data_IF_514930519068
#
_entry.id   IF_514930519068
#
_cell.length_a   1.000
_cell.length_b   1.000
_cell.length_c   1.000
_cell.angle_alpha   90.00
_cell.angle_beta   90.00
_cell.angle_gamma   90.00
#
_symmetry.space_group_name_H-M   'P 1'
#
loop_
_entity.id
_entity.type
_entity.pdbx_description
1 polymer ?
#
# COMPACT_ATOMS: atom_id res chain seq x y z
N UNK A 1 21.04 11.51 -4.39
CA UNK A 1 21.54 10.46 -3.54
C UNK A 1 20.17 9.85 -3.02
N UNK A 2 19.68 8.65 -2.61
CA UNK A 2 18.50 8.41 -2.21
C UNK A 2 18.11 8.44 -0.52
N UNK A 3 17.19 8.25 -0.10
CA UNK A 3 16.46 8.23 1.48
C UNK A 3 15.82 6.98 0.87
N UNK A 4 15.58 6.42 2.67
CA UNK A 4 14.88 5.35 2.75
C UNK A 4 14.35 5.30 4.13
N UNK A 5 12.94 5.58 4.03
CA UNK A 5 11.92 5.46 4.86
C UNK A 5 11.09 4.44 5.15
N UNK A 6 10.91 4.14 6.39
CA UNK A 6 10.16 2.81 6.67
C UNK A 6 9.25 3.44 7.90
N UNK A 7 7.69 3.09 7.30
CA UNK A 7 6.59 3.17 8.14
C UNK A 7 6.04 1.76 8.90
N UNK A 8 5.87 1.46 9.79
CA UNK A 8 5.23 0.36 10.45
C UNK A 8 4.46 0.36 11.88
N UNK A 9 3.16 -0.60 11.52
CA UNK A 9 2.16 -1.06 12.41
C UNK A 9 1.79 -1.97 12.71
N UNK A 10 1.97 -3.17 14.17
CA UNK A 10 0.97 -3.50 14.34
C UNK A 10 -0.54 -3.61 14.37
N UNK A 11 -0.85 -4.83 13.89
CA UNK A 11 -2.32 -4.75 13.31
C UNK A 11 -2.89 -6.02 14.22
N UNK A 12 -4.19 -5.83 15.10
CA UNK A 12 -4.34 -7.12 15.76
C UNK A 12 -5.44 -7.65 14.68
N UNK A 13 -4.71 -8.39 13.54
CA UNK A 13 -5.25 -9.13 12.89
C UNK A 13 -4.55 -10.68 12.05
N UNK A 14 -5.19 -11.34 11.52
CA UNK A 14 -3.85 -12.36 10.84
C UNK A 14 -3.46 -11.94 10.02
N UNK A 15 -2.21 -12.09 9.66
CA UNK A 15 -1.60 -11.52 8.33
C UNK A 15 -2.41 -12.08 7.34
N UNK A 16 -2.88 -13.31 7.06
CA UNK A 16 -3.39 -13.74 5.68
C UNK A 16 -4.74 -12.48 5.53
N UNK A 17 -5.13 -12.02 6.79
CA UNK A 17 -6.34 -11.08 6.83
C UNK A 17 -5.80 -9.91 5.73
N UNK A 18 -4.86 -9.29 6.68
CA UNK A 18 -4.26 -8.22 6.47
C UNK A 18 -3.94 -8.02 5.07
N UNK A 19 -3.15 -9.26 4.53
CA UNK A 19 -2.87 -8.97 2.82
C UNK A 19 -3.86 -9.79 1.53
N UNK A 20 -5.27 -9.91 2.17
CA UNK A 20 -6.07 -10.03 1.72
C UNK A 20 -6.36 -8.58 0.60
N UNK A 21 -6.01 -7.64 1.75
CA UNK A 21 -6.70 -6.21 1.38
C UNK A 21 -5.23 -5.46 0.83
N UNK A 22 -4.15 -5.74 1.10
CA UNK A 22 -2.41 -5.36 0.59
C UNK A 22 -2.03 -5.92 -0.21
N UNK A 23 -2.28 -7.19 -0.70
CA UNK A 23 -2.41 -8.40 -1.78
C UNK A 23 -2.60 -7.77 -2.90
N UNK A 24 -4.18 -7.07 -3.11
CA UNK A 24 -4.71 -6.94 -4.20
C UNK A 24 -4.66 -4.96 -4.46
N UNK A 25 -4.05 -5.13 -5.43
CA UNK A 25 -3.30 -3.60 -6.20
C UNK A 25 -4.37 -2.55 -6.33
N UNK A 26 -5.27 -3.25 -6.82
CA UNK A 26 -6.57 -2.51 -7.09
C UNK A 26 -7.26 -1.46 -5.79
N UNK A 27 -6.82 -2.00 -4.66
CA UNK A 27 -7.77 -1.82 -3.78
C UNK A 27 -6.98 -0.69 -3.03
N UNK A 28 -5.85 -0.26 -3.76
CA UNK A 28 -5.09 0.80 -2.88
C UNK A 28 -6.11 2.47 -2.61
N UNK A 29 -6.63 2.71 -3.30
CA UNK A 29 -7.08 3.97 -3.38
C UNK A 29 -8.45 4.08 -1.76
N UNK A 30 -8.77 2.86 -1.50
CA UNK A 30 -9.09 2.10 -0.45
C UNK A 30 -9.21 2.66 0.75
N UNK A 31 -7.73 2.31 1.09
CA UNK A 31 -7.08 2.41 2.27
C UNK A 31 -5.64 3.52 2.35
N UNK A 32 -6.08 4.02 1.50
CA UNK A 32 -4.47 5.44 1.38
C UNK A 32 -5.04 6.20 0.96
N UNK A 33 -4.96 6.95 2.05
CA UNK A 33 -6.06 8.48 2.27
C UNK A 33 -5.16 9.25 1.17
N UNK A 34 -5.90 10.24 0.18
CA UNK A 34 -5.32 10.93 -0.59
C UNK A 34 -5.16 10.61 -2.34
N UNK A 35 -5.38 9.42 -2.36
CA UNK A 35 -5.61 8.64 -3.59
C UNK A 35 -6.99 8.03 -3.65
N UNK A 36 -7.94 8.41 -4.70
CA UNK A 36 -9.06 8.59 -4.80
C UNK A 36 -9.48 7.69 -6.04
N UNK A 37 -8.81 7.06 -6.91
CA UNK A 37 -8.76 5.86 -7.82
C UNK A 37 -7.83 5.22 -8.43
N UNK A 38 -7.68 4.47 -8.48
CA UNK A 38 -6.79 2.91 -8.58
C UNK A 38 -7.07 2.25 -9.88
N UNK A 39 -6.28 1.70 -10.98
CA UNK A 39 -6.57 1.36 -12.31
C UNK A 39 -5.48 0.15 -12.77
N UNK A 40 -5.86 -0.85 -12.60
CA UNK A 40 -4.67 -1.79 -12.99
C UNK A 40 -5.07 -2.86 -14.26
N UNK A 41 -4.01 -2.30 -15.12
CA UNK A 41 -3.71 -3.12 -16.37
C UNK A 41 -2.62 -4.04 -16.53
N UNK A 42 -2.34 -5.12 -16.06
CA UNK A 42 -1.17 -6.04 -16.37
C UNK A 42 -0.30 -6.03 -15.01
N UNK A 43 0.54 -4.97 -15.26
CA UNK A 43 1.73 -4.82 -14.30
C UNK A 43 1.93 -3.15 -14.38
N UNK A 44 1.25 -2.77 -14.57
CA UNK A 44 0.98 -1.24 -14.54
C UNK A 44 -0.34 -0.50 -13.83
N UNK A 45 0.07 -0.21 -12.89
CA UNK A 45 -1.28 0.72 -11.64
C UNK A 45 -1.62 1.83 -11.80
N UNK A 46 -2.21 2.83 -12.57
CA UNK A 46 -2.63 4.04 -12.54
C UNK A 46 -3.42 4.49 -11.35
N UNK A 47 -2.46 5.40 -10.37
CA UNK A 47 -3.45 6.10 -9.48
C UNK A 47 -3.45 7.21 -9.40
N UNK A 48 -4.60 8.25 -9.22
CA UNK A 48 -5.54 9.05 -8.68
C UNK A 48 -5.40 10.00 -8.02
N UNK A 49 -4.54 10.67 -7.80
CA UNK A 49 -4.43 11.82 -6.63
C UNK A 49 -5.64 12.43 -6.42
N UNK A 50 -6.34 13.15 -5.00
CA UNK A 50 -7.36 14.33 -5.07
C UNK A 50 -7.16 15.28 -4.87
N UNK A 51 -5.56 15.75 -5.92
CA UNK A 51 -5.52 17.09 -6.75
C UNK A 51 -6.22 16.42 -8.06
N UNK A 52 -6.34 15.26 -8.63
CA UNK A 52 -7.04 14.90 -10.08
C UNK A 52 -5.25 14.44 -10.75
N UNK A 53 -3.93 14.76 -10.16
CA UNK A 53 -3.18 14.29 -10.76
C UNK A 53 -2.97 12.33 -10.73
N UNK A 54 -2.85 12.10 -12.08
CA UNK A 54 -2.73 10.59 -12.04
C UNK A 54 -0.71 10.53 -12.48
N UNK A 55 -0.57 9.08 -12.04
CA UNK A 55 0.40 8.77 -11.58
C UNK A 55 0.55 6.94 -12.08
N UNK A 56 1.38 6.58 -12.92
CA UNK A 56 1.85 5.41 -13.58
C UNK A 56 2.63 4.88 -12.31
N UNK A 57 2.32 3.41 -12.28
CA UNK A 57 3.31 2.62 -11.06
C UNK A 57 3.88 1.26 -11.94
N UNK A 58 4.65 1.02 -11.84
CA UNK A 58 5.03 -0.25 -12.55
C UNK A 58 4.88 -1.44 -11.24
N UNK A 59 4.12 -2.40 -11.03
CA UNK A 59 4.19 -3.71 -10.20
C UNK A 59 5.35 -4.53 -10.61
N UNK A 60 6.22 -4.22 -9.90
CA UNK A 60 7.42 -5.07 -9.26
C UNK A 60 7.88 -6.76 -8.95
N UNK A 61 6.76 -7.31 -7.80
CA UNK A 61 6.90 -8.16 -6.77
C UNK A 61 5.26 -7.94 -6.41
N UNK A 62 4.64 -9.15 -6.38
CA UNK A 62 3.16 -9.65 -5.77
C UNK A 62 3.39 -11.28 -5.40
N UNK A 63 4.16 -11.34 -4.14
CA UNK A 63 4.30 -12.51 -3.99
C UNK A 63 3.62 -12.95 -2.80
N UNK A 64 2.56 -13.87 -2.60
CA UNK A 64 1.00 -14.29 -1.69
C UNK A 64 2.25 -14.98 -1.04
N UNK A 65 3.04 -15.51 -1.11
CA UNK A 65 3.91 -16.68 0.02
C UNK A 65 4.62 -16.14 1.45
N UNK A 66 5.56 -14.72 0.36
CA UNK A 66 6.38 -13.84 1.32
C UNK A 66 5.11 -12.83 2.17
N UNK A 67 4.04 -12.56 1.36
CA UNK A 67 3.15 -11.89 1.61
C UNK A 67 4.02 -9.78 1.48
N UNK A 68 4.46 -10.20 0.13
CA UNK A 68 5.35 -8.77 -0.44
C UNK A 68 4.67 -8.09 -1.64
N UNK A 69 4.56 -6.93 -1.27
CA UNK A 69 4.36 -6.13 -2.96
C UNK A 69 5.52 -5.25 -2.88
N UNK A 70 5.53 -5.11 -4.29
CA UNK A 70 6.77 -3.86 -4.54
C UNK A 70 6.15 -3.15 -5.62
N UNK A 71 6.44 -2.21 -5.88
CA UNK A 71 6.25 -1.27 -7.19
C UNK A 71 7.09 0.16 -7.61
N UNK A 72 7.31 0.84 -8.50
CA UNK A 72 7.75 1.70 -8.82
C UNK A 72 7.11 2.69 -9.59
N UNK A 73 7.15 4.13 -8.79
CA UNK A 73 6.45 5.26 -9.54
C UNK A 73 7.96 5.83 -10.58
N UNK A 74 7.64 5.90 -11.95
CA UNK A 74 8.62 6.16 -13.10
C UNK A 74 8.66 7.61 -13.68
N UNK A 75 9.49 8.47 -14.00
CA UNK A 75 9.33 9.88 -14.31
C UNK A 75 8.82 10.62 -13.14
N UNK A 76 8.40 11.79 -13.70
CA UNK A 76 8.09 12.82 -12.50
C UNK A 76 8.81 13.62 -11.86
N UNK A 77 8.74 13.73 -10.30
CA UNK A 77 9.98 13.82 -9.55
C UNK A 77 10.69 12.95 -9.28
N UNK A 78 10.57 11.99 -9.87
CA UNK A 78 11.37 10.47 -9.07
C UNK A 78 12.32 10.77 -10.18
N UNK A 79 13.67 10.64 -9.81
CA UNK A 79 15.07 9.79 -10.39
C UNK A 79 15.25 8.07 -10.10
N UNK A 80 14.69 8.51 -8.78
CA UNK A 80 14.70 6.68 -8.72
C UNK A 80 13.42 6.36 -7.27
N UNK A 81 12.72 5.65 -7.25
CA UNK A 81 11.81 5.18 -6.65
C UNK A 81 11.52 3.79 -6.51
N UNK A 82 11.02 2.83 -5.18
CA UNK A 82 10.62 1.52 -4.54
C UNK A 82 9.95 1.78 -3.33
N UNK A 83 8.57 1.19 -3.50
CA UNK A 83 7.65 1.07 -2.47
C UNK A 83 7.61 -0.19 -2.57
N UNK A 84 7.86 -0.65 -0.62
CA UNK A 84 7.81 -2.09 -0.51
C UNK A 84 6.88 -2.14 0.65
N UNK A 85 5.69 -2.99 0.78
CA UNK A 85 4.93 -3.31 1.27
C UNK A 85 4.78 -4.95 2.06
N UNK A 86 5.37 -5.49 3.18
CA UNK A 86 5.54 -6.35 4.06
C UNK A 86 4.34 -6.91 4.89
N UNK A 87 3.74 -7.95 4.66
CA UNK A 87 3.13 -8.37 5.79
C UNK A 87 3.62 -9.52 6.62
N UNK A 88 3.60 -9.43 7.94
CA UNK A 88 4.76 -10.50 8.38
C UNK A 88 3.88 -11.08 9.68
N UNK A 89 3.72 -11.97 9.91
CA UNK A 89 2.74 -12.72 10.96
C UNK A 89 4.05 -12.43 12.12
N UNK A 90 2.89 -11.82 12.90
CA UNK A 90 3.63 -12.49 14.90
C UNK A 90 2.53 -13.16 15.63
N UNK A 91 2.22 -14.12 14.87
CA UNK A 91 1.42 -15.30 15.70
C UNK A 91 -0.15 -15.35 14.97
N UNK A 92 -1.26 -16.16 15.55
CA UNK A 92 -2.29 -16.37 14.89
C UNK A 92 -3.06 -15.18 14.08
N UNK A 93 -2.87 -14.24 14.94
CA UNK A 93 -4.30 -13.24 15.43
C UNK A 93 -3.59 -11.87 15.15
N UNK A 94 -2.34 -11.57 15.03
CA UNK A 94 -1.66 -10.04 14.87
C UNK A 94 -0.47 -9.98 13.86
N UNK A 95 0.15 -9.09 12.90
CA UNK A 95 0.81 -8.91 12.07
C UNK A 95 1.51 -7.60 12.44
N UNK A 96 2.79 -7.43 11.74
CA UNK A 96 3.22 -5.96 11.31
C UNK A 96 3.27 -5.66 9.96
N UNK A 97 2.69 -4.76 9.57
CA UNK A 97 2.45 -4.19 8.22
C UNK A 97 3.87 -3.13 8.18
N UNK A 98 4.66 -3.42 6.97
CA UNK A 98 5.72 -2.65 6.95
C UNK A 98 6.02 -1.92 5.56
N UNK A 99 5.62 -0.50 5.59
CA UNK A 99 5.81 0.26 4.28
C UNK A 99 6.79 1.21 3.89
N UNK A 100 7.59 0.48 3.11
CA UNK A 100 9.63 1.40 2.79
C UNK A 100 8.96 2.33 1.46
N UNK A 101 9.95 3.62 1.48
CA UNK A 101 9.55 4.44 0.73
C UNK A 101 11.17 4.63 0.14
N UNK A 102 12.00 4.20 -0.55
CA UNK A 102 13.01 4.52 -1.00
C UNK A 102 13.01 5.22 -2.52
N UNK A 103 13.59 6.50 -2.44
CA UNK A 103 13.14 7.33 -3.35
C UNK A 103 14.47 8.34 -3.28
N UNK A 104 15.06 9.25 -4.36
CA UNK A 104 15.81 9.88 -5.31
C UNK A 104 14.82 11.02 -6.16
N UNK A 105 15.02 12.45 -4.99
CA UNK A 105 15.69 12.79 -4.65
C UNK A 105 14.75 12.73 -3.20
N UNK A 106 16.22 12.76 -1.96
CA UNK A 106 15.66 12.16 -0.59
C UNK A 106 14.56 12.62 0.07
N UNK A 107 14.57 14.37 -0.46
CA UNK A 107 13.17 14.80 0.33
C UNK A 107 11.90 13.96 -0.20
N UNK A 108 11.24 13.47 -1.01
CA UNK A 108 10.53 12.86 -1.53
C UNK A 108 10.39 11.34 -0.92
N UNK A 109 11.48 10.76 -0.14
CA UNK A 109 11.31 9.35 0.75
C UNK A 109 10.36 10.11 1.83
N UNK A 110 10.47 11.14 2.14
CA UNK A 110 10.26 11.85 3.61
C UNK A 110 8.73 12.23 3.59
N UNK A 111 8.36 12.63 1.99
CA UNK A 111 6.90 13.15 1.57
C UNK A 111 6.34 11.87 1.79
N UNK A 112 6.69 10.67 1.24
CA UNK A 112 6.25 9.74 0.93
C UNK A 112 6.02 8.69 2.30
N UNK A 113 7.22 9.28 3.23
CA UNK A 113 6.78 8.15 4.41
C UNK A 113 5.87 8.66 5.43
N UNK A 114 5.27 10.35 4.99
CA UNK A 114 4.27 10.93 6.14
C UNK A 114 3.11 10.11 5.13
N UNK A 115 2.94 9.96 4.18
CA UNK A 115 1.80 9.43 3.22
C UNK A 115 1.57 7.90 3.62
N UNK A 116 2.73 7.41 3.38
CA UNK A 116 2.71 5.86 3.86
C UNK A 116 2.11 4.97 5.67
N UNK A 117 2.35 6.13 6.06
CA UNK A 117 1.99 6.22 8.05
C UNK A 117 0.65 6.47 7.99
N UNK A 118 0.03 7.11 6.70
CA UNK A 118 -1.48 8.01 7.40
C UNK A 118 -1.90 6.40 6.50
N UNK A 119 -1.40 6.16 5.54
CA UNK A 119 -1.76 5.10 5.08
C UNK A 119 -2.06 3.71 5.77
N UNK A 120 -1.04 3.43 6.79
CA UNK A 120 -1.02 2.13 7.35
C UNK A 120 -1.78 2.67 8.79
N UNK A 121 -1.85 3.87 9.11
CA UNK A 121 -3.08 4.29 10.15
C UNK A 121 -4.61 3.94 9.69
N UNK A 122 -4.98 3.71 8.58
CA UNK A 122 -6.46 3.83 7.79
C UNK A 122 -6.26 2.40 7.81
N UNK A 123 -5.43 1.51 7.22
CA UNK A 123 -5.64 -0.04 7.22
C UNK A 123 -5.86 -0.60 8.31
N UNK A 124 -4.77 -0.25 8.90
CA UNK A 124 -5.33 -0.74 10.73
C UNK A 124 -6.56 -0.27 11.34
N UNK A 125 -6.66 0.71 10.90
CA UNK A 125 -8.72 0.89 11.85
C UNK A 125 -9.63 0.25 11.16
N UNK A 126 -9.56 0.07 10.05
CA UNK A 126 -10.63 -0.92 8.91
C UNK A 126 -10.65 -2.44 9.11
N UNK A 127 -9.22 -2.67 9.75
CA UNK A 127 -8.77 -4.19 9.95
C UNK A 127 -9.62 -4.83 11.61
N UNK A 128 -9.10 -3.37 12.27
CA UNK A 128 -9.74 -3.73 13.60
C UNK A 128 -10.73 -3.84 13.74
N UNK A 129 -11.35 -2.73 12.72
CA UNK A 129 -13.11 -2.38 13.49
C UNK A 129 -13.55 -3.63 12.80
N UNK A 130 -13.17 -4.34 11.68
CA UNK A 130 -13.51 -5.39 11.20
C UNK A 130 -14.66 -4.94 10.00
N UNK A 131 -14.92 -3.75 9.48
CA UNK A 131 -15.49 -2.87 8.19
C UNK A 131 -14.91 -1.86 7.92
N UNK A 132 -14.80 -1.15 6.43
CA UNK A 132 -14.66 -0.29 5.91
C UNK A 132 -14.14 -0.49 4.13
N UNK A 133 -14.17 0.57 3.28
CA UNK A 133 -14.28 0.19 2.03
C UNK A 133 -13.41 -0.79 1.12
N UNK A 134 -12.15 -1.10 2.17
CA UNK A 134 -11.16 -1.84 1.39
C UNK A 134 -11.71 -3.37 1.73
N UNK A 135 -12.55 -3.92 2.83
CA UNK A 135 -13.07 -4.76 3.26
C UNK A 135 -14.47 -4.88 2.75
N UNK A 136 -15.20 -3.62 2.33
CA UNK A 136 -16.19 -4.34 1.70
C UNK A 136 -16.34 -4.45 0.11
N UNK A 137 -15.36 -4.05 -0.55
CA UNK A 137 -14.73 -4.41 -1.97
C UNK A 137 -14.31 -6.32 -2.18
N UNK A 138 -13.64 -6.98 -0.88
CA UNK A 138 -13.78 -8.15 -0.76
C UNK A 138 -14.86 -8.61 -0.53
N UNK A 139 -16.11 -8.27 -0.04
CA UNK A 139 -17.16 -8.93 0.04
C UNK A 139 -17.91 -9.50 -1.40
N UNK A 140 -18.06 -10.53 -1.44
CA UNK A 140 -19.00 -10.54 -2.90
C UNK A 140 -20.46 -10.03 -2.71
N UNK A 141 -20.81 -9.55 -3.85
CA UNK A 141 -21.83 -8.96 -3.76
C UNK A 141 -22.67 -10.26 -4.59
N UNK A 142 -23.94 -10.28 -3.38
CA UNK A 142 -24.78 -11.43 -3.75
C UNK A 142 -25.41 -10.45 -5.37
N UNK A 143 -25.98 -11.61 -6.25
CA UNK A 143 -26.36 -11.39 -7.34
C UNK A 143 -27.72 -11.83 -7.02
#
# INVERSE_FOLDING_TARGET
MRASVRRERVIEVAADRAWEVVGRPELLHLWFPGIVACVVDGSTRTITLGTGVSLPETILTHDSLQRRFQYRIAGGLFAEHLGTIDVVALGDERCLVTYSSDADPATMAVVLGGATGSALDELARQLEAGHGPALDALTPTEA
#
